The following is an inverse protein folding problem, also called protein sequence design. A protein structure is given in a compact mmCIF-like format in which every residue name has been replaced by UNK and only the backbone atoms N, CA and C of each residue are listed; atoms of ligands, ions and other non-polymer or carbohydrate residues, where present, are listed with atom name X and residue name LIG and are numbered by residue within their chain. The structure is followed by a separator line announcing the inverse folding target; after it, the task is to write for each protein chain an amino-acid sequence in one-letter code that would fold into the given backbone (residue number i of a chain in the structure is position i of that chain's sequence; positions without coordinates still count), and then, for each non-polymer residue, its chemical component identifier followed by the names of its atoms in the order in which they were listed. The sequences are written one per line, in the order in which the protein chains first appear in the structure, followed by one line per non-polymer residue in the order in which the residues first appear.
data_IF_405212807341
#
_entry.id   IF_405212807341
#
_cell.length_a   1.000
_cell.length_b   1.000
_cell.length_c   1.000
_cell.angle_alpha   90.00
_cell.angle_beta   90.00
_cell.angle_gamma   90.00
#
_symmetry.space_group_name_H-M   'P 1'
#
loop_
_entity.id
_entity.type
_entity.pdbx_description
1 polymer ?
#
# COMPACT_ATOMS: atom_id res chain seq x y z
N UNK A 1 7.93 4.06 -14.21
CA UNK A 1 7.65 2.56 -14.64
C UNK A 1 8.30 1.52 -13.19
N UNK A 2 9.58 2.34 -12.96
CA UNK A 2 10.08 1.38 -11.22
C UNK A 2 9.61 2.02 -10.33
N UNK A 3 9.17 3.56 -10.16
CA UNK A 3 8.22 3.61 -8.84
C UNK A 3 7.04 2.94 -9.04
N UNK A 4 6.28 2.99 -9.90
CA UNK A 4 4.93 2.50 -9.95
C UNK A 4 4.91 0.84 -9.75
N UNK A 5 5.96 0.29 -10.35
CA UNK A 5 6.33 -1.27 -9.93
C UNK A 5 6.14 -1.15 -8.27
N UNK A 6 7.14 -0.37 -7.85
CA UNK A 6 7.54 -0.53 -6.69
C UNK A 6 6.05 -0.03 -5.58
N UNK A 7 5.38 0.69 -6.10
CA UNK A 7 4.09 1.13 -5.35
C UNK A 7 3.24 -0.32 -5.66
N UNK A 8 2.70 -0.70 -6.69
CA UNK A 8 2.16 -1.80 -7.45
C UNK A 8 2.18 -2.89 -6.16
N UNK A 9 4.01 -3.50 -6.28
CA UNK A 9 4.45 -4.58 -5.36
C UNK A 9 3.85 -4.53 -3.79
N UNK A 10 3.74 -2.95 -3.38
CA UNK A 10 3.59 -2.70 -1.83
C UNK A 10 2.15 -2.93 -1.73
N UNK A 11 1.15 -2.38 -2.41
CA UNK A 11 -0.07 -2.29 -2.60
C UNK A 11 -0.59 -3.94 -2.54
N UNK A 12 0.04 -4.73 -3.51
CA UNK A 12 -0.23 -6.17 -3.19
C UNK A 12 -0.04 -6.69 -2.00
N UNK A 13 1.04 -6.99 -1.20
CA UNK A 13 1.20 -6.77 0.09
C UNK A 13 0.59 -7.09 0.61
N UNK A 14 -0.06 -5.99 1.22
CA UNK A 14 -0.38 -5.08 1.95
C UNK A 14 -1.95 -5.57 1.69
N UNK A 15 -2.65 -5.87 0.76
CA UNK A 15 -3.94 -5.67 0.28
C UNK A 15 -3.93 -7.26 0.50
N UNK A 16 -3.26 -8.22 -0.38
CA UNK A 16 -2.93 -9.88 0.04
C UNK A 16 -3.08 -10.09 1.32
N UNK A 17 -2.14 -9.51 2.14
CA UNK A 17 -2.48 -9.97 3.63
C UNK A 17 -3.52 -9.54 4.19
N UNK A 18 -4.39 -8.14 4.30
CA UNK A 18 -5.51 -8.19 4.65
C UNK A 18 -6.38 -8.61 4.59
N UNK A 19 -6.86 -9.12 2.74
CA UNK A 19 -7.43 -9.89 2.76
C UNK A 19 -7.50 -11.14 3.94
N UNK A 20 -6.30 -12.06 3.48
CA UNK A 20 -6.22 -13.48 4.51
C UNK A 20 -6.33 -12.96 5.59
N UNK A 21 -6.42 -11.92 6.44
CA UNK A 21 -7.00 -11.61 7.67
C UNK A 21 -8.04 -11.34 8.01
N UNK A 22 -8.85 -10.99 6.71
CA UNK A 22 -10.41 -10.54 7.03
C UNK A 22 -10.95 -11.89 6.26
N UNK A 23 -10.49 -12.54 5.72
CA UNK A 23 -11.10 -14.31 5.64
C UNK A 23 -10.55 -15.26 6.91
N UNK A 24 -10.08 -14.74 7.50
CA UNK A 24 -9.44 -15.95 8.65
C UNK A 24 -10.43 -15.32 9.83
N UNK A 25 -10.51 -13.85 10.27
CA UNK A 25 -10.89 -13.42 11.61
C UNK A 25 -12.28 -13.02 10.87
N UNK A 26 -12.75 -12.67 9.86
CA UNK A 26 -14.28 -11.74 9.90
C UNK A 26 -15.46 -12.47 9.19
N UNK A 27 -16.51 -12.92 9.37
CA UNK A 27 -17.56 -13.26 8.71
C UNK A 27 -17.81 -12.83 7.15
N UNK A 28 -17.55 -11.01 6.99
CA UNK A 28 -17.59 -10.79 6.20
C UNK A 28 -16.68 -10.76 5.26
N UNK A 29 -16.41 -11.20 3.99
CA UNK A 29 -15.50 -10.26 2.70
C UNK A 29 -15.30 -8.78 2.70
N UNK A 30 -15.06 -7.84 4.27
CA UNK A 30 -14.91 -6.57 3.57
C UNK A 30 -14.33 -6.11 2.38
N UNK A 31 -14.01 -6.07 1.23
CA UNK A 31 -12.56 -6.41 -0.03
C UNK A 31 -12.75 -4.86 -0.20
N UNK A 32 -13.57 -4.08 -0.19
CA UNK A 32 -13.55 -2.42 -0.40
C UNK A 32 -12.94 -1.69 0.97
N UNK A 33 -12.74 -1.83 2.31
CA UNK A 33 -11.85 -1.95 3.25
C UNK A 33 -10.18 -2.27 3.00
N UNK A 34 -10.63 -3.85 2.49
CA UNK A 34 -9.33 -4.28 2.53
C UNK A 34 -8.64 -3.23 1.27
N UNK A 35 -9.74 -3.33 0.52
CA UNK A 35 -8.71 -2.40 -1.19
C UNK A 35 -8.20 -0.74 -0.55
N UNK A 36 -9.11 -0.27 0.25
CA UNK A 36 -8.92 1.15 0.52
C UNK A 36 -7.35 1.63 1.64
N UNK A 37 -7.54 0.35 2.62
CA UNK A 37 -6.53 0.79 3.25
C UNK A 37 -5.31 0.66 2.86
N UNK A 38 -4.97 -0.76 2.22
CA UNK A 38 -4.10 -1.15 1.53
C UNK A 38 -3.60 -0.01 0.34
N UNK A 39 -4.50 0.60 -0.44
CA UNK A 39 -4.30 1.88 -1.42
C UNK A 39 -3.94 2.85 -0.33
N UNK A 40 -4.23 3.28 0.74
CA UNK A 40 -4.20 4.41 1.50
C UNK A 40 -2.63 4.58 2.12
N UNK A 41 -1.69 2.93 2.77
CA UNK A 41 -0.98 2.78 2.99
C UNK A 41 0.21 2.96 2.06
N UNK A 42 -0.10 2.03 1.19
CA UNK A 42 0.84 2.31 -0.67
C UNK A 42 1.22 3.59 -0.62
N UNK A 43 0.00 4.38 -0.49
CA UNK A 43 -0.01 5.76 -1.27
C UNK A 43 0.89 6.58 -0.23
N UNK A 44 0.74 6.55 1.26
CA UNK A 44 1.38 7.31 1.86
C UNK A 44 3.07 6.91 1.96
N UNK A 45 3.58 5.66 2.39
CA UNK A 45 4.67 5.14 1.16
C UNK A 45 5.75 5.83 0.19
N UNK A 46 4.37 5.93 -0.90
CA UNK A 46 5.17 6.67 -1.81
C UNK A 46 5.52 7.86 -2.00
N UNK A 47 4.46 8.63 -1.31
CA UNK A 47 4.58 10.04 -1.08
C UNK A 47 5.80 10.63 -0.40
N UNK A 48 5.97 9.60 1.22
CA UNK A 48 7.08 9.80 2.22
C UNK A 48 8.40 9.50 1.54
N UNK A 49 8.52 8.53 0.57
CA UNK A 49 9.46 8.00 -0.25
C UNK A 49 9.52 8.98 -1.31
N UNK A 50 9.03 10.08 -1.86
CA UNK A 50 8.93 11.14 -3.24
C UNK A 50 9.77 12.31 -1.83
N UNK A 51 9.06 12.31 -1.01
CA UNK A 51 9.64 13.54 -0.39
C UNK A 51 10.90 13.39 0.15
N UNK A 52 11.04 12.59 0.85
CA UNK A 52 12.78 11.87 1.36
C UNK A 52 13.68 12.52 -0.05
N UNK A 53 13.27 10.92 -1.18
CA UNK A 53 14.38 11.42 -1.91
C UNK A 53 14.27 12.75 -3.07
N UNK A 54 13.39 13.91 -2.93
CA UNK A 54 13.32 14.95 -3.60
C UNK A 54 14.09 15.58 -2.33
N UNK A 55 14.17 15.76 -1.19
CA UNK A 55 14.89 16.52 0.05
C UNK A 55 16.09 16.34 -0.11
N UNK A 56 16.41 14.79 -0.16
CA UNK A 56 17.94 14.22 -0.15
C UNK A 56 19.12 15.09 -1.71
N UNK A 57 17.75 15.26 -2.69
CA UNK A 57 18.57 15.62 -3.91
C UNK A 57 18.92 17.15 -3.95
N UNK A 58 17.94 17.60 -2.80
CA UNK A 58 18.82 18.99 -2.79
C UNK A 58 19.49 19.33 -1.89
N UNK A 59 20.56 18.20 -0.94
CA UNK A 59 21.55 18.43 -0.22
C UNK A 59 22.60 17.99 -1.02
#
# INVERSE_FOLDING_TARGET
MKHFLRFFLVFLVFFISNLVVNILFKHNWNVDTAFSVAFGTSLGIAIVYYYITKKLKKK
#
